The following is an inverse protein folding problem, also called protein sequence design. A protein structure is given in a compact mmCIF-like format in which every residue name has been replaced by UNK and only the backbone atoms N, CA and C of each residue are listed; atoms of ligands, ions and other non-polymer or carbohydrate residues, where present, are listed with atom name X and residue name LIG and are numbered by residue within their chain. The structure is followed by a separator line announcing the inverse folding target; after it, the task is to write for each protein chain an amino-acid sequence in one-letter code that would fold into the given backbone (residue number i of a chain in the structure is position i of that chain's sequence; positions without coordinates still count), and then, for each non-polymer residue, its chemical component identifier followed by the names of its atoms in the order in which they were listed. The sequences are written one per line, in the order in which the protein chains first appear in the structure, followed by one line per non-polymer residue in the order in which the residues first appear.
data_IF_319467575041
#
_entry.id   IF_319467575041
#
_cell.length_a   1.000
_cell.length_b   1.000
_cell.length_c   1.000
_cell.angle_alpha   90.00
_cell.angle_beta   90.00
_cell.angle_gamma   90.00
#
_symmetry.space_group_name_H-M   'P 1'
#
loop_
_entity.id
_entity.type
_entity.pdbx_description
1 polymer ?
#
# COMPACT_ATOMS: atom_id res chain seq x y z
N UNK A 1 -21.96 -19.86 13.34
CA UNK A 1 -21.23 -18.49 13.75
C UNK A 1 -20.60 -18.24 12.72
N UNK A 2 -20.76 -17.00 11.29
CA UNK A 2 -20.26 -16.83 10.06
C UNK A 2 -19.54 -14.98 10.65
N UNK A 3 -18.90 -15.01 11.22
CA UNK A 3 -18.50 -13.78 11.87
C UNK A 3 -17.38 -12.56 11.03
N UNK A 4 -17.34 -13.14 9.94
CA UNK A 4 -16.18 -12.02 8.95
C UNK A 4 -15.09 -12.23 9.46
N UNK A 5 -14.33 -10.84 8.68
CA UNK A 5 -12.55 -10.80 9.05
C UNK A 5 -12.45 -9.67 10.14
N UNK A 6 -11.13 -9.34 10.15
CA UNK A 6 -10.64 -7.85 10.73
C UNK A 6 -9.72 -7.62 9.35
N UNK A 7 -10.55 -6.77 8.51
CA UNK A 7 -9.42 -6.09 7.36
C UNK A 7 -8.69 -5.18 7.38
N UNK A 8 -8.31 -4.54 8.62
CA UNK A 8 -7.66 -3.51 8.94
C UNK A 8 -6.58 -3.48 9.77
N UNK A 9 -7.02 -5.60 10.20
CA UNK A 9 -5.19 -5.71 11.03
C UNK A 9 -4.46 -6.65 10.21
N UNK A 10 -4.10 -5.91 9.62
CA UNK A 10 -3.17 -6.27 8.09
C UNK A 10 -1.79 -7.66 8.56
N UNK A 11 -1.06 -7.15 9.32
CA UNK A 11 -0.23 -7.43 10.41
C UNK A 11 -0.20 -8.52 11.39
N UNK A 12 -1.49 -8.45 12.06
CA UNK A 12 -1.39 -9.10 13.50
C UNK A 12 -1.33 -10.67 13.55
N UNK A 13 -0.64 -11.23 14.14
CA UNK A 13 0.04 -10.91 15.57
C UNK A 13 1.84 -10.08 15.31
N UNK A 14 2.07 -10.19 14.13
CA UNK A 14 3.46 -9.81 14.16
C UNK A 14 3.45 -8.17 14.92
N UNK A 15 4.68 -7.84 15.57
CA UNK A 15 4.58 -6.39 15.60
C UNK A 15 6.41 -5.84 14.75
N UNK A 16 5.86 -4.98 14.16
CA UNK A 16 6.72 -4.22 13.00
C UNK A 16 6.95 -3.36 13.49
N UNK A 17 8.87 -2.69 14.11
CA UNK A 17 8.92 -1.66 14.45
C UNK A 17 10.03 -1.45 13.43
N UNK A 18 9.75 0.10 13.08
CA UNK A 18 10.78 0.77 11.55
C UNK A 18 11.54 1.53 12.61
N UNK A 19 12.28 2.47 11.97
CA UNK A 19 13.12 3.68 12.26
C UNK A 19 13.00 4.04 13.63
N UNK A 20 13.27 4.50 14.49
CA UNK A 20 13.64 4.71 15.86
C UNK A 20 13.05 4.22 16.98
N UNK A 21 12.21 3.30 16.72
CA UNK A 21 11.53 2.59 17.64
C UNK A 21 9.95 2.71 17.52
N UNK A 22 9.68 3.08 16.12
CA UNK A 22 7.89 3.60 15.66
C UNK A 22 7.68 2.24 15.21
N UNK A 23 6.53 2.27 15.92
CA UNK A 23 5.32 0.84 15.10
C UNK A 23 4.47 1.30 14.76
N UNK A 24 4.40 0.13 13.94
CA UNK A 24 3.45 -0.02 12.65
C UNK A 24 2.17 -0.05 13.08
N UNK A 25 1.71 -0.47 14.32
CA UNK A 25 0.56 -0.09 14.68
C UNK A 25 0.33 1.03 14.81
N UNK A 26 1.07 2.36 15.53
CA UNK A 26 0.52 3.27 16.15
C UNK A 26 0.71 4.25 14.67
N UNK A 27 1.45 4.11 13.42
CA UNK A 27 1.12 4.67 12.45
C UNK A 27 0.20 4.34 11.42
N UNK A 28 -0.66 3.20 11.84
CA UNK A 28 -1.62 2.91 11.34
C UNK A 28 -3.19 2.71 12.07
N UNK A 29 -2.80 3.74 13.41
CA UNK A 29 -3.86 3.62 14.68
C UNK A 29 -5.08 4.83 13.98
N UNK A 30 -4.33 5.26 13.29
CA UNK A 30 -5.87 6.19 12.89
C UNK A 30 -6.63 5.54 11.65
N UNK A 31 -5.43 5.13 10.28
CA UNK A 31 -6.04 4.54 9.20
C UNK A 31 -4.96 4.00 8.43
N UNK A 32 -5.00 2.38 7.87
CA UNK A 32 -3.79 1.42 7.43
C UNK A 32 -3.70 2.43 5.86
N UNK A 33 -2.77 3.13 5.91
CA UNK A 33 -1.87 3.12 4.13
C UNK A 33 -0.79 2.78 3.83
N UNK A 34 -0.23 2.72 2.92
CA UNK A 34 1.12 2.22 2.02
C UNK A 34 1.47 3.07 0.66
N UNK A 35 2.42 3.01 0.32
CA UNK A 35 2.59 3.81 -1.28
C UNK A 35 2.47 2.86 -1.97
N UNK A 36 1.41 2.98 -2.99
CA UNK A 36 1.17 1.54 -3.88
C UNK A 36 0.86 0.51 -3.22
N UNK A 37 0.21 0.15 -2.12
CA UNK A 37 -0.03 -0.91 -1.40
C UNK A 37 1.25 -1.42 -1.15
N UNK A 38 2.34 -1.41 -0.94
CA UNK A 38 3.71 -2.21 -1.43
C UNK A 38 4.67 -1.04 0.05
N UNK A 39 4.82 -0.13 0.01
CA UNK A 39 5.76 0.07 1.23
C UNK A 39 5.17 1.32 1.68
N UNK A 40 6.00 1.33 3.06
CA UNK A 40 5.79 2.64 3.99
C UNK A 40 7.37 3.57 4.35
N UNK A 41 6.77 4.82 4.90
CA UNK A 41 8.29 5.63 4.99
C UNK A 41 8.55 4.89 6.25
N UNK A 42 9.65 4.88 6.61
CA UNK A 42 10.45 4.46 8.27
C UNK A 42 9.98 3.34 8.38
N UNK A 43 9.72 2.40 7.24
CA UNK A 43 9.79 0.75 7.47
C UNK A 43 10.59 0.29 6.10
N UNK A 44 12.26 0.81 6.43
CA UNK A 44 12.91 0.50 5.32
C UNK A 44 12.70 -1.64 5.76
N UNK A 45 13.12 -1.28 3.84
CA UNK A 45 13.07 -3.09 3.39
C UNK A 45 11.94 -4.17 3.87
N UNK A 46 10.45 -2.81 4.37
CA UNK A 46 9.33 -3.74 4.63
C UNK A 46 8.74 -3.64 3.39
N UNK A 47 8.11 -4.99 2.93
CA UNK A 47 7.32 -4.52 1.58
C UNK A 47 5.97 -5.67 1.80
N UNK A 48 5.00 -5.45 1.01
CA UNK A 48 3.76 -5.45 1.26
C UNK A 48 3.24 -6.58 -0.13
N UNK A 49 2.73 -7.48 -0.41
CA UNK A 49 1.52 -8.14 -0.89
C UNK A 49 0.07 -7.89 -0.75
N UNK A 50 -0.50 -7.29 -1.30
CA UNK A 50 -2.03 -6.80 -0.88
C UNK A 50 -2.32 -6.18 0.05
N UNK A 51 -1.10 -4.93 0.42
CA UNK A 51 -1.47 -3.99 1.42
C UNK A 51 -2.72 -3.42 1.27
N UNK A 52 -2.72 -2.29 2.47
CA UNK A 52 -3.22 -0.88 2.28
C UNK A 52 -3.90 -0.68 1.52
N UNK A 53 -4.96 0.06 0.92
CA UNK A 53 -5.91 0.01 -0.41
C UNK A 53 -5.03 -0.14 -1.53
N UNK A 54 -4.79 -1.51 -1.47
CA UNK A 54 -5.04 -2.10 -2.66
C UNK A 54 -5.99 -2.12 -3.56
N UNK A 55 -5.85 -2.93 -4.80
CA UNK A 55 -7.05 -3.46 -5.14
C UNK A 55 -7.94 -4.56 -4.98
N UNK A 56 -7.79 -4.94 -3.82
CA UNK A 56 -8.27 -6.26 -2.97
C UNK A 56 -10.13 -5.82 -3.76
N UNK A 57 -10.64 -7.04 -3.85
CA UNK A 57 -12.15 -7.13 -4.42
C UNK A 57 -12.53 -6.32 -5.40
N UNK A 58 -11.69 -5.41 -6.50
CA UNK A 58 -11.59 -5.13 -7.68
C UNK A 58 -11.49 -6.31 -8.98
N UNK A 59 -10.25 -6.41 -8.58
CA UNK A 59 -9.52 -7.78 -9.30
C UNK A 59 -8.85 -9.17 -9.02
N UNK A 60 -8.71 -10.04 -9.66
CA UNK A 60 -7.89 -11.47 -9.36
C UNK A 60 -6.88 -10.57 -8.42
N UNK A 61 -7.14 -11.44 -6.75
CA UNK A 61 -6.31 -11.10 -5.75
C UNK A 61 -4.70 -11.85 -6.59
N UNK A 62 -4.68 -13.14 -7.15
CA UNK A 62 -3.59 -13.92 -7.21
C UNK A 62 -3.13 -12.59 -8.50
N UNK A 63 -3.44 -12.27 -9.46
CA UNK A 63 -2.69 -11.71 -9.88
C UNK A 63 -2.00 -9.86 -10.12
N UNK A 64 -2.74 -9.48 -8.83
CA UNK A 64 -2.52 -8.60 -8.16
C UNK A 64 -0.71 -8.84 -7.37
N UNK A 65 -0.94 -10.01 -6.69
CA UNK A 65 0.31 -9.95 -5.81
C UNK A 65 1.39 -10.88 -6.72
N UNK A 66 1.19 -11.05 -8.17
CA UNK A 66 2.11 -11.58 -8.87
C UNK A 66 2.63 -10.30 -9.61
N UNK A 67 2.16 -9.07 -10.11
CA UNK A 67 2.49 -7.92 -10.61
C UNK A 67 3.06 -6.95 -9.40
N UNK A 68 2.54 -7.33 -7.65
CA UNK A 68 3.44 -6.33 -7.12
C UNK A 68 4.81 -7.06 -6.71
N UNK A 69 4.81 -8.63 -6.86
CA UNK A 69 6.06 -8.96 -6.78
C UNK A 69 6.79 -8.62 -7.89
N UNK A 70 6.72 -8.96 -8.91
CA UNK A 70 7.22 -8.65 -9.83
C UNK A 70 7.98 -6.80 -9.47
N UNK A 71 7.16 -6.20 -9.17
CA UNK A 71 7.27 -4.75 -8.76
C UNK A 71 8.66 -4.69 -7.57
N UNK A 72 8.07 -5.37 -6.41
CA UNK A 72 9.06 -5.87 -4.93
C UNK A 72 10.65 -5.93 -5.52
N UNK A 73 10.52 -7.31 -6.44
CA UNK A 73 12.02 -8.11 -6.57
C UNK A 73 12.90 -7.02 -7.46
N UNK A 74 12.37 -5.93 -7.89
CA UNK A 74 13.19 -5.00 -8.65
C UNK A 74 13.73 -3.86 -7.26
N UNK A 75 12.81 -3.89 -6.38
CA UNK A 75 13.15 -3.32 -5.61
C UNK A 75 14.63 -3.58 -4.61
N UNK A 76 14.17 -5.53 -4.15
CA UNK A 76 15.03 -5.91 -3.94
C UNK A 76 16.04 -6.48 -4.48
N UNK A 77 16.14 -6.05 -5.57
CA UNK A 77 17.51 -6.21 -6.89
C UNK A 77 18.55 -5.15 -6.61
N UNK A 78 18.11 -4.20 -5.85
CA UNK A 78 19.09 -3.11 -5.74
C UNK A 78 19.69 -3.05 -4.11
N UNK A 79 18.66 -3.82 -3.24
CA UNK A 79 19.54 -3.85 -2.24
C UNK A 79 20.48 -5.04 -2.15
N UNK A 80 20.33 -6.05 -2.99
CA UNK A 80 21.63 -7.20 -3.31
C UNK A 80 22.62 -6.95 -4.08
N UNK A 81 22.23 -5.85 -4.91
CA UNK A 81 23.59 -5.25 -5.64
C UNK A 81 24.57 -4.61 -4.97
N UNK A 82 23.79 -4.14 -3.32
CA UNK A 82 24.75 -3.35 -2.75
C UNK A 82 24.28 -2.02 -3.43
N UNK A 83 23.66 -1.29 -3.99
CA UNK A 83 23.24 0.29 -4.73
C UNK A 83 22.54 0.78 -2.91
N UNK A 84 21.66 -0.03 -2.07
CA UNK A 84 22.06 0.96 -0.72
C UNK A 84 21.69 -0.88 -0.09
N UNK A 85 21.27 -0.13 1.24
CA UNK A 85 21.15 -1.21 2.31
C UNK A 85 20.03 -0.75 2.64
N UNK A 86 19.10 -0.12 2.54
CA UNK A 86 17.95 0.45 2.97
C UNK A 86 17.24 1.34 2.16
N UNK A 87 15.69 0.64 1.48
CA UNK A 87 14.70 1.06 0.81
C UNK A 87 13.79 1.42 1.37
N UNK A 88 12.80 2.58 1.19
CA UNK A 88 11.74 2.97 2.00
C UNK A 88 11.11 3.63 1.10
N UNK A 89 9.73 3.65 0.89
CA UNK A 89 8.86 5.13 0.12
C UNK A 89 9.11 6.12 1.21
N UNK A 90 9.25 7.46 0.34
CA UNK A 90 9.22 8.39 1.15
C UNK A 90 7.76 9.22 1.39
N UNK A 91 7.65 9.96 2.69
CA UNK A 91 6.01 10.18 3.09
C UNK A 91 5.59 11.13 2.06
N UNK A 92 6.44 11.92 1.66
CA UNK A 92 5.93 12.74 -0.01
C UNK A 92 5.36 12.09 -0.70
N UNK A 93 6.19 10.83 -1.51
CA UNK A 93 5.44 9.80 -2.32
C UNK A 93 4.14 9.41 -2.07
N UNK A 94 4.02 8.50 -0.51
CA UNK A 94 2.86 8.22 0.01
C UNK A 94 1.86 8.97 0.32
N UNK A 95 2.17 10.37 0.40
CA UNK A 95 0.79 11.64 0.82
C UNK A 95 0.41 11.60 -0.69
N UNK A 96 1.11 12.02 -1.39
CA UNK A 96 0.87 12.53 -2.77
C UNK A 96 0.29 11.17 -3.73
N UNK A 97 0.11 9.92 -3.49
CA UNK A 97 -0.63 8.94 -3.48
C UNK A 97 -2.00 8.55 -2.94
N UNK A 98 -1.86 8.85 -1.90
CA UNK A 98 -3.26 8.88 -1.14
C UNK A 98 -4.11 10.03 -1.79
N UNK A 99 -3.29 11.26 -1.57
CA UNK A 99 -4.23 12.59 -1.88
C UNK A 99 -4.99 12.26 -3.25
N UNK A 100 -4.23 11.40 -4.16
CA UNK A 100 -4.82 11.62 -5.37
C UNK A 100 -5.76 10.14 -5.76
N UNK A 101 -5.63 9.19 -4.56
CA UNK A 101 -6.35 8.01 -4.53
C UNK A 101 -8.10 8.56 -3.71
N UNK A 102 -7.55 9.58 -2.90
CA UNK A 102 -9.19 10.20 -2.12
C UNK A 102 -9.63 11.01 -3.19
N UNK A 103 -9.01 11.44 -4.60
CA UNK A 103 -9.83 12.71 -5.27
C UNK A 103 -10.42 12.00 -6.19
N UNK A 104 -9.91 10.90 -6.81
CA UNK A 104 -10.14 9.44 -8.08
C UNK A 104 -11.41 8.94 -7.29
N UNK A 105 -11.13 8.62 -5.74
CA UNK A 105 -12.47 7.80 -5.29
C UNK A 105 -13.53 8.61 -5.47
N UNK A 106 -13.72 10.00 -4.97
CA UNK A 106 -14.95 11.02 -5.35
C UNK A 106 -15.72 10.48 -6.73
N UNK A 107 -14.94 10.37 -7.77
CA UNK A 107 -15.11 10.26 -9.11
C UNK A 107 -16.29 9.25 -9.59
N UNK A 108 -16.12 7.97 -8.16
CA UNK A 108 -16.62 6.57 -8.63
C UNK A 108 -17.80 6.28 -8.05
N UNK A 109 -18.65 5.59 -8.79
CA UNK A 109 -19.68 4.77 -7.62
C UNK A 109 -20.01 4.42 -6.52
N UNK A 110 -18.67 4.05 -5.98
CA UNK A 110 -18.27 3.85 -4.52
C UNK A 110 -18.77 5.17 -3.79
N UNK A 111 -18.88 6.53 -4.13
CA UNK A 111 -18.81 7.78 -3.51
C UNK A 111 -20.58 7.86 -3.38
N UNK A 112 -21.44 7.16 -4.53
CA UNK A 112 -22.96 6.48 -4.03
C UNK A 112 -23.46 5.96 -3.23
N UNK A 113 -24.37 5.88 -2.11
CA UNK A 113 -25.40 5.46 -1.20
C UNK A 113 -24.82 4.25 -1.02
N UNK A 114 -23.74 3.67 -0.66
CA UNK A 114 -23.78 2.36 0.52
C UNK A 114 -22.57 2.24 1.65
N UNK A 115 -23.32 2.32 2.59
CA UNK A 115 -22.25 1.63 4.09
C UNK A 115 -21.72 0.46 3.37
N UNK A 116 -20.61 0.61 3.20
CA UNK A 116 -19.73 -0.71 2.59
C UNK A 116 -18.30 -1.00 3.34
N UNK A 117 -18.09 -2.15 4.26
CA UNK A 117 -16.30 -2.69 4.42
C UNK A 117 -15.42 -1.63 3.48
N UNK A 118 -15.37 -1.04 2.39
CA UNK A 118 -14.46 -0.55 1.68
C UNK A 118 -14.05 1.07 2.65
N UNK A 119 -15.09 1.58 3.21
CA UNK A 119 -15.25 2.76 3.49
C UNK A 119 -14.08 2.84 5.12
N UNK A 120 -13.54 4.07 4.94
CA UNK A 120 -12.66 4.46 5.92
C UNK A 120 -13.76 5.05 7.10
N UNK A 121 -13.01 5.58 8.34
CA UNK A 121 -14.04 6.66 8.75
C UNK A 121 -14.10 8.26 8.45
N UNK A 122 -13.27 8.79 7.38
CA UNK A 122 -14.30 9.72 6.46
C UNK A 122 -15.00 8.94 5.09
N UNK A 123 -15.25 8.07 4.81
CA UNK A 123 -16.42 7.62 4.15
C UNK A 123 -15.74 7.72 2.76
N UNK A 124 -14.41 6.98 2.73
CA UNK A 124 -13.71 7.01 1.56
C UNK A 124 -13.30 5.41 1.35
N UNK A 125 -13.80 4.63 0.16
CA UNK A 125 -13.05 4.05 -0.30
C UNK A 125 -11.96 3.37 0.03
N UNK A 126 -11.64 2.62 0.40
CA UNK A 126 -9.50 2.11 0.85
C UNK A 126 -9.66 1.10 0.04
N UNK A 127 -9.63 1.53 -1.55
CA UNK A 127 -9.64 0.71 -2.80
C UNK A 127 -8.75 1.42 -3.54
N UNK A 128 -7.96 0.60 -4.12
CA UNK A 128 -7.47 1.19 -6.07
C UNK A 128 -8.89 1.81 -6.98
N UNK A 129 -9.26 3.30 -6.99
CA UNK A 129 -9.77 3.65 -7.73
C UNK A 129 -9.83 3.78 -9.32
N UNK A 130 -8.65 3.27 -10.00
CA UNK A 130 -8.52 3.31 -10.97
C UNK A 130 -8.84 1.99 -12.04
N UNK A 131 -8.18 1.99 -12.86
CA UNK A 131 -8.50 0.61 -13.93
C UNK A 131 -6.99 -0.17 -13.41
N UNK A 132 -7.59 -1.57 -14.20
CA UNK A 132 -6.48 -2.89 -13.68
C UNK A 132 -5.54 -2.36 -15.01
N UNK A 133 -5.67 -1.67 -16.06
CA UNK A 133 -4.36 -1.33 -16.78
C UNK A 133 -3.65 -0.29 -16.67
N UNK A 134 -4.34 0.52 -15.87
CA UNK A 134 -3.35 1.47 -14.50
C UNK A 134 -2.10 1.04 -13.76
N UNK A 135 -3.16 -0.22 -13.08
CA UNK A 135 -2.57 -0.78 -11.92
C UNK A 135 -1.55 -1.66 -12.50
N UNK A 136 -1.38 -2.31 -13.94
CA UNK A 136 -0.24 -3.18 -14.79
C UNK A 136 0.54 -2.33 -14.77
N UNK A 137 0.21 -1.05 -15.77
CA UNK A 137 1.27 0.05 -16.02
C UNK A 137 1.77 0.37 -14.42
N UNK A 138 1.72 1.07 -13.56
CA UNK A 138 1.95 1.63 -12.49
C UNK A 138 2.98 0.50 -11.75
N UNK A 139 2.80 -0.84 -11.74
CA UNK A 139 3.62 -2.34 -11.30
C UNK A 139 4.35 -2.90 -12.03
N UNK A 140 4.59 -2.27 -13.21
CA UNK A 140 5.75 -2.95 -14.40
C UNK A 140 7.26 -2.32 -13.99
N UNK A 141 7.54 -1.04 -13.12
CA UNK A 141 8.83 -0.51 -12.80
C UNK A 141 8.68 0.19 -11.11
N UNK A 142 9.25 0.25 -10.39
CA UNK A 142 9.28 1.63 -9.39
C UNK A 142 9.64 2.83 -9.84
N UNK A 143 9.01 4.03 -9.26
CA UNK A 143 9.38 5.29 -9.40
C UNK A 143 10.65 5.56 -8.45
N UNK A 144 11.84 5.39 -8.98
CA UNK A 144 13.06 5.51 -8.02
C UNK A 144 12.68 7.21 -7.00
N UNK A 145 12.25 7.97 -7.61
CA UNK A 145 11.86 8.82 -6.68
C UNK A 145 10.78 8.86 -5.89
N UNK A 146 10.43 8.34 -6.01
CA UNK A 146 9.42 7.59 -4.63
C UNK A 146 9.83 7.00 -3.65
N UNK A 147 11.24 6.52 -3.20
CA UNK A 147 11.90 5.53 -2.56
C UNK A 147 13.13 6.51 -2.30
N UNK A 148 13.19 6.81 -0.83
CA UNK A 148 14.53 6.81 0.19
C UNK A 148 15.42 5.41 -0.36
N UNK A 149 16.74 5.86 -0.58
CA UNK A 149 17.62 4.82 -1.02
C UNK A 149 18.62 4.85 -0.36
N UNK A 150 18.96 4.37 1.28
CA UNK A 150 20.53 5.00 2.10
C UNK A 150 21.48 3.98 1.24
N UNK A 151 22.80 3.99 1.15
CA UNK A 151 24.22 3.37 1.00
C UNK A 151 24.52 2.79 2.23
#
# INVERSE_FOLDING_TARGET
LATGFKVDAFMRPIEVVGRDGTRLDDVWAQRPNAYMSVSIPDFPNLFMLNGPNGPVGNFSLIEVAELQFGYIMQLVDRLRSGECREIAATHEAMERHEAARVEATRKTVWATGCRSWYLDDRGVPMVWPWSFDRFRQEMAAPRLDAYELVP
#
